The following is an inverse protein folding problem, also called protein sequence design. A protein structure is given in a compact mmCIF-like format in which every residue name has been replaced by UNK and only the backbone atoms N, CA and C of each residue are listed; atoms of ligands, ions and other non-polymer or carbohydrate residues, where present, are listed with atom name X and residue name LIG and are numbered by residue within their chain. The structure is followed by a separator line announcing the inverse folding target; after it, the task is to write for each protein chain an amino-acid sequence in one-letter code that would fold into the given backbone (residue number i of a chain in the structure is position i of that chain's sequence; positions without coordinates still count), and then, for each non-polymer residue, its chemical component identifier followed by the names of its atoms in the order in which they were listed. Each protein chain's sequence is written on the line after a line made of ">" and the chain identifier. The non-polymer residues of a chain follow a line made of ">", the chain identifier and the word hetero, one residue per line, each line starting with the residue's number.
data_IF_381799986576
#
_entry.id   IF_381799986576
#
_cell.length_a   1.000
_cell.length_b   1.000
_cell.length_c   1.000
_cell.angle_alpha   90.00
_cell.angle_beta   90.00
_cell.angle_gamma   90.00
#
_symmetry.space_group_name_H-M   'P 1'
#
loop_
_entity.id
_entity.type
_entity.pdbx_description
1 polymer ?
#
# COMPACT_ATOMS: atom_id res chain seq x y z
N UNK A 1 6.19 -18.21 -1.96
CA UNK A 1 5.60 -17.74 -3.15
C UNK A 1 5.67 -19.63 -3.75
N UNK A 2 4.21 -19.91 -4.36
CA UNK A 2 4.20 -21.48 -4.45
C UNK A 2 4.51 -21.51 -6.09
N UNK A 3 5.44 -22.60 -6.62
CA UNK A 3 5.77 -22.27 -7.60
C UNK A 3 4.61 -23.08 -8.71
N UNK A 4 5.12 -21.60 -9.63
CA UNK A 4 4.10 -21.24 -10.52
C UNK A 4 5.32 -21.59 -11.77
N UNK A 5 4.60 -22.29 -12.92
CA UNK A 5 4.95 -22.44 -14.67
C UNK A 5 5.45 -21.47 -15.40
N UNK A 6 5.98 -20.46 -14.69
CA UNK A 6 6.84 -19.00 -15.14
C UNK A 6 8.19 -18.76 -14.67
N UNK A 7 8.29 -17.56 -15.19
CA UNK A 7 9.74 -17.35 -14.78
C UNK A 7 10.27 -17.05 -13.06
N UNK A 8 10.72 -17.77 -12.65
CA UNK A 8 10.98 -18.05 -11.42
C UNK A 8 11.71 -16.54 -10.67
N UNK A 9 10.92 -16.38 -9.81
CA UNK A 9 11.19 -15.03 -8.75
C UNK A 9 11.69 -15.07 -7.37
N UNK A 10 13.30 -14.13 -7.94
CA UNK A 10 13.83 -13.85 -6.65
C UNK A 10 13.31 -13.08 -5.70
N UNK A 11 13.99 -12.64 -4.18
CA UNK A 11 13.11 -11.85 -3.35
C UNK A 11 14.20 -11.37 -2.38
N UNK A 12 13.92 -9.79 -2.60
CA UNK A 12 15.44 -9.33 -1.93
C UNK A 12 14.75 -8.27 -0.92
N UNK A 13 15.27 -8.51 0.37
CA UNK A 13 14.56 -8.26 1.63
C UNK A 13 15.42 -6.93 1.97
N UNK A 14 14.42 -5.68 2.39
CA UNK A 14 14.89 -4.16 3.08
C UNK A 14 14.35 -4.24 4.17
N UNK A 15 14.49 -3.39 5.04
CA UNK A 15 13.66 -2.84 6.55
C UNK A 15 12.83 -1.82 6.34
N UNK A 16 12.74 -0.82 5.12
CA UNK A 16 11.85 0.01 5.12
C UNK A 16 10.83 0.16 3.61
N UNK A 17 9.83 0.45 3.46
CA UNK A 17 9.32 0.80 1.98
C UNK A 17 10.26 2.15 1.33
N UNK A 18 10.48 2.90 1.62
CA UNK A 18 12.23 3.93 1.56
C UNK A 18 12.93 2.73 1.15
N UNK A 19 13.52 1.95 1.51
CA UNK A 19 14.64 1.31 1.10
C UNK A 19 14.59 0.29 -0.20
N UNK A 20 13.11 -0.24 -0.49
CA UNK A 20 12.52 -1.19 -1.07
C UNK A 20 12.62 -0.29 -2.84
N UNK A 21 12.08 1.24 -2.48
CA UNK A 21 12.28 1.74 -3.46
C UNK A 21 13.35 2.45 -3.66
N UNK A 22 14.47 2.53 -2.94
CA UNK A 22 15.83 2.85 -3.43
C UNK A 22 16.46 1.53 -4.12
N UNK A 23 16.20 0.31 -3.65
CA UNK A 23 16.54 -0.92 -4.54
C UNK A 23 16.32 -1.34 -5.54
N UNK A 24 14.72 -0.48 -5.94
CA UNK A 24 14.45 -0.38 -7.32
C UNK A 24 15.22 0.19 -8.07
N UNK A 25 15.31 1.66 -7.69
CA UNK A 25 16.30 2.56 -8.39
C UNK A 25 17.48 2.31 -9.07
N UNK A 26 18.29 1.74 -8.06
CA UNK A 26 19.72 1.34 -8.02
C UNK A 26 19.48 -0.17 -8.27
N UNK A 27 18.88 -0.37 -9.22
CA UNK A 27 18.73 -2.10 -10.08
C UNK A 27 18.90 -3.00 -8.85
N UNK A 28 18.60 -3.24 -7.77
CA UNK A 28 18.89 -4.20 -6.79
C UNK A 28 17.63 -4.52 -6.86
N UNK A 29 16.16 -4.46 -7.32
CA UNK A 29 15.23 -5.26 -7.23
C UNK A 29 14.50 -4.96 -8.42
N UNK A 30 13.36 -5.46 -9.30
CA UNK A 30 12.40 -5.03 -10.15
C UNK A 30 11.47 -4.55 -10.25
N UNK A 31 10.23 -5.16 -9.15
CA UNK A 31 9.25 -4.96 -8.32
C UNK A 31 8.71 -4.79 -6.64
N UNK A 32 8.14 -4.11 -6.63
CA UNK A 32 6.98 -3.86 -5.41
C UNK A 32 5.80 -3.35 -5.72
N UNK A 33 5.06 -3.53 -4.43
CA UNK A 33 3.54 -2.72 -4.29
C UNK A 33 3.88 -1.68 -3.44
N UNK A 34 2.99 -0.98 -3.39
CA UNK A 34 2.83 0.20 -2.61
C UNK A 34 1.87 0.96 -2.09
N UNK A 35 1.24 1.45 -1.10
CA UNK A 35 0.24 2.15 -0.76
C UNK A 35 0.33 3.49 -1.23
N UNK A 36 -0.78 4.07 -1.72
CA UNK A 36 -1.14 5.19 -2.40
C UNK A 36 -0.54 6.28 -1.62
N UNK A 37 -0.06 6.57 -0.47
CA UNK A 37 0.76 7.76 -0.05
C UNK A 37 2.18 7.26 -0.45
N UNK A 38 3.08 6.26 -0.12
CA UNK A 38 4.15 5.70 -0.53
C UNK A 38 4.62 5.68 -1.79
N UNK A 39 3.15 5.48 -2.76
CA UNK A 39 3.89 5.83 -4.30
C UNK A 39 3.89 7.33 -4.83
N UNK A 40 3.17 7.82 -3.89
CA UNK A 40 3.21 9.60 -3.98
C UNK A 40 4.79 9.75 -4.20
N UNK A 41 5.26 9.39 -2.73
CA UNK A 41 6.96 9.88 -2.87
C UNK A 41 7.92 8.98 -3.80
N UNK A 42 7.59 7.66 -4.30
CA UNK A 42 7.87 6.87 -5.70
C UNK A 42 8.32 7.79 -6.75
N UNK A 43 6.41 8.21 -7.21
CA UNK A 43 6.84 8.76 -8.27
C UNK A 43 7.38 10.11 -8.36
N UNK A 44 7.90 10.60 -7.20
CA UNK A 44 8.63 12.08 -7.07
C UNK A 44 9.88 11.93 -6.80
N UNK A 45 9.95 13.21 -7.67
CA UNK A 45 12.36 12.84 -7.15
C UNK A 45 12.45 12.98 -6.27
N UNK A 46 13.42 12.15 -5.97
CA UNK A 46 14.70 11.61 -6.33
C UNK A 46 14.19 10.54 -7.60
N UNK A 47 13.34 9.54 -6.99
CA UNK A 47 12.83 7.83 -7.23
C UNK A 47 12.62 7.92 -8.65
N UNK A 48 10.99 8.89 -9.09
CA UNK A 48 10.93 8.93 -10.39
C UNK A 48 10.43 7.70 -11.25
N UNK A 49 10.01 6.78 -10.10
CA UNK A 49 9.60 5.46 -11.08
C UNK A 49 8.22 5.55 -10.89
N UNK A 50 8.02 4.25 -12.10
CA UNK A 50 6.71 4.61 -12.70
C UNK A 50 5.68 3.71 -12.45
N UNK A 51 4.40 3.83 -12.19
CA UNK A 51 3.55 2.48 -11.61
C UNK A 51 3.02 1.95 -13.04
N UNK A 52 3.40 0.50 -12.63
CA UNK A 52 2.80 -0.61 -13.90
C UNK A 52 1.81 -1.60 -13.71
N UNK A 53 1.09 -1.80 -12.66
CA UNK A 53 -0.08 -2.34 -12.18
C UNK A 53 -0.85 -1.41 -10.83
N UNK A 54 -2.26 -2.00 -10.76
CA UNK A 54 -2.66 -1.06 -9.59
C UNK A 54 -3.27 -2.82 -8.87
N UNK A 55 -3.51 -2.81 -7.81
CA UNK A 55 -4.06 -3.36 -6.87
C UNK A 55 -5.95 -3.37 -7.42
N UNK A 56 -6.62 -4.23 -7.35
CA UNK A 56 -8.00 -4.51 -8.30
C UNK A 56 -8.40 -4.83 -7.01
N UNK A 57 -9.52 -4.48 -5.91
CA UNK A 57 -10.33 -4.62 -5.05
C UNK A 57 -11.90 -4.93 -5.45
N UNK A 58 -12.60 -5.38 -4.49
CA UNK A 58 -13.77 -5.94 -5.38
C UNK A 58 -14.13 -7.10 -5.76
N UNK A 59 -15.44 -7.36 -6.10
CA UNK A 59 -15.61 -8.98 -7.09
C UNK A 59 -14.98 -8.53 -8.29
N UNK A 60 -15.30 -9.87 -9.09
CA UNK A 60 -14.75 -9.90 -10.52
C UNK A 60 -15.87 -8.97 -11.77
N UNK A 61 -16.96 -9.09 -11.26
CA UNK A 61 -17.79 -8.46 -11.67
C UNK A 61 -18.21 -7.06 -11.03
N UNK A 62 -17.25 -6.32 -10.77
CA UNK A 62 -17.40 -5.23 -9.69
C UNK A 62 -15.73 -4.49 -9.73
N UNK A 63 -14.82 -4.62 -10.15
CA UNK A 63 -13.66 -4.32 -10.07
C UNK A 63 -13.57 -2.63 -9.58
N UNK A 64 -12.61 -2.39 -8.35
CA UNK A 64 -11.92 -1.21 -7.86
C UNK A 64 -10.76 -0.60 -7.57
N UNK A 65 -10.55 0.47 -8.20
CA UNK A 65 -8.76 0.67 -8.09
C UNK A 65 -8.72 1.46 -7.10
N UNK A 66 -9.21 1.86 -5.97
CA UNK A 66 -9.44 2.31 -4.77
C UNK A 66 -10.28 1.94 -3.80
N UNK A 67 -10.04 2.11 -2.54
CA UNK A 67 -10.45 1.82 -1.30
C UNK A 67 -10.94 2.82 -0.26
N UNK A 68 -11.84 2.69 0.67
CA UNK A 68 -12.33 3.88 1.55
C UNK A 68 -10.97 3.47 2.71
N UNK A 69 -10.43 4.71 3.50
CA UNK A 69 -9.92 5.14 4.41
C UNK A 69 -11.13 5.54 5.34
N UNK A 70 -11.23 4.06 6.60
CA UNK A 70 -12.35 3.90 7.91
C UNK A 70 -11.70 4.65 8.98
N UNK A 71 -12.36 5.29 9.91
CA UNK A 71 -12.03 4.84 11.31
C UNK A 71 -13.36 3.89 12.03
N UNK A 72 -12.59 3.23 12.35
CA UNK A 72 -13.06 2.02 13.46
C UNK A 72 -13.19 2.41 14.28
N UNK A 73 -14.38 2.63 15.39
CA UNK A 73 -14.47 2.73 17.32
C UNK A 73 -15.59 1.50 17.48
N UNK A 74 -14.80 1.02 18.86
CA UNK A 74 -15.62 0.30 19.01
C UNK A 74 -17.29 0.94 19.56
N UNK A 75 -18.81 0.05 19.32
CA UNK A 75 -19.67 0.53 19.71
C UNK A 75 -20.03 1.10 20.60
N UNK A 76 -19.33 0.49 21.63
CA UNK A 76 -20.03 1.17 23.30
C UNK A 76 -19.27 2.76 23.55
N UNK A 77 -18.27 3.23 22.52
CA UNK A 77 -17.58 4.05 22.67
C UNK A 77 -18.63 5.84 22.23
N UNK A 78 -18.41 6.61 23.34
CA UNK A 78 -18.82 7.76 22.33
C UNK A 78 -18.57 8.48 21.70
N UNK A 79 -17.38 7.98 21.30
CA UNK A 79 -16.49 8.71 19.82
C UNK A 79 -17.38 9.10 18.66
N UNK A 80 -18.05 7.86 18.24
CA UNK A 80 -19.23 8.41 16.94
C UNK A 80 -20.36 9.06 17.34
N UNK A 81 -20.49 9.74 18.59
CA UNK A 81 -21.75 10.73 18.87
C UNK A 81 -21.01 12.31 18.83
N UNK A 82 -19.50 12.11 18.74
CA UNK A 82 -18.83 13.53 18.65
C UNK A 82 -18.57 13.66 16.94
N UNK A 83 -18.44 15.00 16.98
CA UNK A 83 -17.75 15.59 15.55
C UNK A 83 -15.80 15.15 15.84
N UNK A 84 -15.99 14.08 15.08
CA UNK A 84 -14.13 13.41 15.36
C UNK A 84 -13.58 14.34 14.99
N UNK A 85 -12.69 15.00 15.86
CA UNK A 85 -11.12 15.56 15.88
C UNK A 85 -10.63 14.55 15.72
N UNK A 86 -9.80 13.88 14.89
CA UNK A 86 -9.18 13.04 14.55
C UNK A 86 -8.14 13.02 16.06
N UNK A 87 -8.23 11.62 16.60
CA UNK A 87 -7.52 11.61 17.81
C UNK A 87 -6.28 11.25 17.52
N UNK A 88 -4.76 11.36 17.80
CA UNK A 88 -3.66 10.74 17.13
C UNK A 88 -3.95 9.24 18.19
N UNK A 89 -4.01 8.34 16.41
CA UNK A 89 -4.02 6.92 17.18
C UNK A 89 -4.90 6.11 16.34
N UNK A 90 -5.65 6.97 15.32
CA UNK A 90 -6.42 6.24 14.57
C UNK A 90 -5.77 4.65 14.08
N UNK A 91 -6.49 3.62 14.48
CA UNK A 91 -5.88 2.00 13.75
C UNK A 91 -6.37 2.24 11.67
N UNK A 92 -5.19 2.60 11.29
CA UNK A 92 -5.07 2.21 10.61
C UNK A 92 -5.55 0.71 9.22
N UNK A 93 -7.05 0.54 8.94
CA UNK A 93 -7.03 -0.59 8.65
C UNK A 93 -6.31 -0.98 7.19
N UNK A 94 -5.75 -1.79 7.33
CA UNK A 94 -4.93 -2.47 6.10
C UNK A 94 -6.07 -3.23 5.37
N UNK A 95 -5.81 -2.37 3.89
CA UNK A 95 -6.89 -3.17 3.02
C UNK A 95 -5.92 -4.44 2.88
#
# INVERSE_FOLDING_TARGET
>A
MKKVGGQPLSCVKRSSTSQCIQAIVTKKADAMTLDGGSMFDAVSPPYKLRPMAAEVYGTKEQPRTHYYAVAVVKESSSLWKQRIKVPRGVLHVPV
#
